data_IF_493582299846
#
_entry.id   IF_493582299846
#
_cell.length_a   1.000
_cell.length_b   1.000
_cell.length_c   1.000
_cell.angle_alpha   90.00
_cell.angle_beta   90.00
_cell.angle_gamma   90.00
#
_symmetry.space_group_name_H-M   'P 1'
#
loop_
_entity.id
_entity.type
_entity.pdbx_description
1 polymer ?
#
# COMPACT_ATOMS: atom_id res chain seq x y z
N UNK A 1 -1.66 16.05 9.15
CA UNK A 1 -0.55 14.63 10.56
C UNK A 1 -1.86 14.42 11.63
N UNK A 2 -2.17 15.26 12.44
CA UNK A 2 -3.13 14.90 13.55
C UNK A 2 -4.25 13.64 12.57
N UNK A 3 -4.65 14.24 12.18
CA UNK A 3 -5.87 13.10 11.66
C UNK A 3 -5.27 10.96 11.08
N UNK A 4 -4.05 11.48 11.03
CA UNK A 4 -3.51 10.08 10.34
C UNK A 4 -3.42 9.66 12.17
N UNK A 5 -2.34 9.87 12.74
CA UNK A 5 -1.77 10.01 13.98
C UNK A 5 -3.48 9.03 15.20
N UNK A 6 -4.21 9.87 14.46
CA UNK A 6 -5.49 9.67 15.42
C UNK A 6 -6.27 8.37 15.27
N UNK A 7 -5.81 8.16 13.91
CA UNK A 7 -6.33 6.64 13.44
C UNK A 7 -5.61 5.57 13.90
N UNK A 8 -3.88 5.65 13.51
CA UNK A 8 -3.21 4.78 14.04
C UNK A 8 -3.23 4.74 15.99
N UNK A 9 -3.39 5.93 16.96
CA UNK A 9 -3.86 5.49 18.10
C UNK A 9 -5.40 4.80 17.97
N UNK A 10 -6.43 5.02 17.85
CA UNK A 10 -7.49 4.81 18.19
C UNK A 10 -7.39 2.93 17.26
N UNK A 11 -6.00 2.74 16.43
CA UNK A 11 -6.65 1.17 15.97
C UNK A 11 -5.28 0.30 17.13
N UNK A 12 -4.45 1.23 17.59
CA UNK A 12 -4.29 0.25 18.66
C UNK A 12 -5.39 0.36 20.11
N UNK A 13 -5.63 1.64 20.28
CA UNK A 13 -6.57 1.27 21.60
C UNK A 13 -7.63 0.51 21.59
N UNK A 14 -8.54 0.08 20.51
CA UNK A 14 -8.90 -1.28 20.01
C UNK A 14 -8.75 -2.49 19.98
N UNK A 15 -7.42 -2.99 19.41
CA UNK A 15 -6.70 -4.29 19.81
C UNK A 15 -5.83 -4.73 21.16
N UNK A 16 -5.50 -3.38 21.68
CA UNK A 16 -4.82 -3.39 22.78
C UNK A 16 -5.55 -2.47 23.52
N UNK A 17 -6.13 -2.46 24.49
CA UNK A 17 -6.98 -1.68 25.58
C UNK A 17 -6.10 -1.06 26.70
N UNK A 18 -4.66 -2.46 26.62
CA UNK A 18 -4.11 -1.87 27.69
C UNK A 18 -2.50 -1.01 27.52
N UNK A 19 -2.48 -0.77 26.04
CA UNK A 19 -1.14 -0.39 25.85
C UNK A 19 -1.08 1.17 26.34
N UNK A 20 -0.01 1.63 26.90
CA UNK A 20 0.17 3.18 26.89
C UNK A 20 -0.08 3.89 25.66
N UNK A 21 -0.70 4.76 25.91
CA UNK A 21 -1.50 5.83 25.12
C UNK A 21 -0.33 6.80 24.12
N UNK A 22 0.77 7.33 25.48
CA UNK A 22 1.59 8.03 25.33
C UNK A 22 2.92 7.49 24.27
N UNK A 23 2.65 5.99 24.59
CA UNK A 23 4.00 4.93 23.69
C UNK A 23 3.04 5.22 22.29
N UNK A 24 2.06 4.55 22.23
CA UNK A 24 1.52 4.39 21.21
C UNK A 24 1.31 5.56 20.54
N UNK A 25 1.46 6.70 20.48
CA UNK A 25 1.58 7.94 19.95
C UNK A 25 2.97 8.41 19.42
N UNK A 26 4.22 8.07 20.16
CA UNK A 26 4.94 8.27 19.92
C UNK A 26 5.87 7.42 19.09
N UNK A 27 4.99 5.77 18.48
CA UNK A 27 5.67 5.16 18.12
C UNK A 27 4.69 5.41 16.34
N UNK A 28 3.43 5.87 16.53
CA UNK A 28 2.81 6.32 15.38
C UNK A 28 3.40 7.79 14.68
N UNK A 29 4.11 8.73 15.63
CA UNK A 29 5.12 9.73 15.21
C UNK A 29 6.48 9.10 14.63
N UNK A 30 6.76 8.21 15.39
CA UNK A 30 7.97 7.48 14.38
C UNK A 30 7.69 6.60 13.22
N UNK A 31 6.29 6.14 12.74
CA UNK A 31 6.40 5.69 11.70
C UNK A 31 6.04 6.45 10.58
N UNK A 32 5.60 8.18 11.12
CA UNK A 32 5.07 8.75 10.26
C UNK A 32 6.30 9.67 10.14
N UNK A 33 7.57 9.43 10.84
CA UNK A 33 9.15 9.88 10.03
C UNK A 33 9.47 8.82 8.68
N UNK A 34 9.43 7.95 9.09
CA UNK A 34 9.87 7.17 7.85
C UNK A 34 9.02 6.96 6.67
N UNK A 35 7.35 7.27 6.99
CA UNK A 35 6.41 7.78 5.52
C UNK A 35 7.37 8.99 5.43
N UNK A 36 8.14 9.87 5.73
CA UNK A 36 8.42 11.11 5.60
C UNK A 36 10.06 10.95 4.77
N UNK A 37 10.73 10.19 4.88
CA UNK A 37 11.63 10.00 4.44
C UNK A 37 11.96 10.72 3.26
N UNK A 38 13.66 11.37 2.87
CA UNK A 38 13.36 12.39 1.80
C UNK A 38 13.86 11.69 0.53
N UNK A 39 13.51 10.00 0.56
CA UNK A 39 14.08 9.45 -0.66
C UNK A 39 12.79 8.62 -1.40
N UNK A 40 11.58 9.33 -0.66
CA UNK A 40 10.15 8.78 -0.91
C UNK A 40 9.75 9.90 -1.76
N UNK A 41 8.85 9.66 -2.83
CA UNK A 41 8.29 10.62 -3.76
C UNK A 41 6.73 9.80 -4.11
N UNK A 42 6.83 9.01 -3.79
CA UNK A 42 4.78 8.63 -3.82
C UNK A 42 5.11 7.85 -2.51
N UNK A 43 5.86 6.69 -2.33
CA UNK A 43 5.21 5.89 -0.77
C UNK A 43 5.09 7.00 0.27
N UNK A 44 4.86 7.87 0.31
CA UNK A 44 4.69 9.19 1.33
C UNK A 44 3.50 9.24 2.36
N UNK A 45 3.71 9.95 3.36
CA UNK A 45 2.56 9.74 4.14
C UNK A 45 0.86 10.59 3.41
N UNK A 46 0.98 10.91 1.84
CA UNK A 46 0.36 10.58 1.52
C UNK A 46 -0.37 9.46 0.95
N UNK A 47 0.33 8.65 0.29
CA UNK A 47 -0.15 7.22 0.54
C UNK A 47 -0.98 6.86 1.13
N UNK A 48 -0.23 6.59 2.46
CA UNK A 48 -0.67 6.42 3.62
C UNK A 48 -2.01 6.87 3.64
N UNK A 49 -2.53 8.43 3.76
CA UNK A 49 -3.60 8.60 3.44
C UNK A 49 -4.45 8.21 2.69
N UNK A 50 -4.43 8.26 1.51
CA UNK A 50 -4.73 7.31 0.31
C UNK A 50 -5.61 6.04 0.26
N UNK A 51 -4.48 5.43 1.22
CA UNK A 51 -5.02 3.93 1.77
C UNK A 51 -5.97 3.81 2.29
N UNK A 52 -5.80 4.44 3.73
CA UNK A 52 -6.80 4.70 4.89
C UNK A 52 -8.54 5.24 4.04
N UNK A 53 -7.91 6.14 3.43
CA UNK A 53 -9.49 6.62 2.98
C UNK A 53 -10.10 5.82 2.37
N UNK A 54 -9.38 4.62 1.06
CA UNK A 54 -9.61 3.87 0.65
C UNK A 54 -10.76 2.53 0.89
N UNK A 55 -9.73 2.19 2.29
CA UNK A 55 -10.36 1.42 2.97
C UNK A 55 -11.75 1.57 3.68
N UNK A 56 -11.57 2.98 4.02
CA UNK A 56 -13.03 3.26 4.51
C UNK A 56 -14.15 3.58 3.67
N UNK A 57 -13.70 3.60 2.72
CA UNK A 57 -15.25 3.31 1.27
C UNK A 57 -15.51 2.08 1.23
N UNK A 58 -14.82 1.10 0.98
CA UNK A 58 -14.72 -0.35 0.60
C UNK A 58 -15.47 -0.83 1.43
N UNK A 59 -15.24 -0.76 2.59
CA UNK A 59 -16.01 -1.57 3.88
C UNK A 59 -14.87 -3.21 4.01
N UNK A 60 -15.30 -4.43 4.06
CA UNK A 60 -14.97 -5.57 4.28
C UNK A 60 -14.39 -5.66 5.33
N UNK A 61 -14.28 -5.02 6.20
CA UNK A 61 -13.91 -4.62 7.52
C UNK A 61 -14.95 -4.24 8.61
N UNK A 62 -16.02 -4.76 8.97
CA UNK A 62 -17.03 -4.34 9.03
C UNK A 62 -17.66 -4.48 10.23
N UNK A 63 -16.24 -5.86 11.01
CA UNK A 63 -16.33 -4.81 12.65
C UNK A 63 -15.04 -4.09 13.36
N UNK A 64 -15.10 -3.46 14.24
CA UNK A 64 -14.26 -2.51 14.88
C UNK A 64 -12.93 -3.08 15.09
N UNK A 65 -12.82 -4.50 15.46
CA UNK A 65 -11.13 -4.82 15.35
C UNK A 65 -10.54 -5.31 13.96
N UNK A 66 -11.49 -5.66 12.78
CA UNK A 66 -11.36 -5.58 11.60
C UNK A 66 -10.46 -4.39 10.73
N UNK A 67 -11.51 -3.49 10.83
CA UNK A 67 -10.68 -2.38 10.64
C UNK A 67 -9.30 -1.29 10.98
N UNK A 68 -9.40 -1.83 12.76
CA UNK A 68 -8.52 -1.40 13.63
C UNK A 68 -7.16 -2.14 12.75
N UNK A 69 -7.25 -3.57 12.50
CA UNK A 69 -6.17 -4.64 11.71
C UNK A 69 -5.78 -3.99 10.30
N UNK A 70 -6.49 -3.67 9.51
CA UNK A 70 -6.64 -3.09 8.40
C UNK A 70 -6.08 -1.84 8.24
N UNK A 71 -6.47 -0.79 9.52
CA UNK A 71 -5.65 0.22 9.76
C UNK A 71 -3.80 -0.20 9.98
N UNK A 72 -4.10 -1.17 10.88
CA UNK A 72 -2.63 -1.24 11.62
C UNK A 72 -1.66 -1.77 10.53
N UNK A 73 -2.42 -2.43 9.25
CA UNK A 73 -1.67 -2.93 8.39
C UNK A 73 -1.18 -1.97 7.44
N UNK A 74 -1.90 -0.95 7.11
CA UNK A 74 -2.17 0.47 6.05
C UNK A 74 -0.70 1.14 6.51
N UNK A 75 -0.69 1.66 7.78
CA UNK A 75 0.32 1.79 8.46
C UNK A 75 1.28 1.37 8.69
N UNK A 76 1.74 0.52 8.42
CA UNK A 76 3.33 -0.51 8.89
C UNK A 76 3.43 -1.19 7.25
N UNK A 77 2.80 -1.56 5.82
CA UNK A 77 3.20 -2.43 5.31
C UNK A 77 4.39 -1.41 4.40
N UNK A 78 4.43 -0.50 3.96
CA UNK A 78 5.48 0.15 3.14
C UNK A 78 6.15 1.20 4.42
N UNK A 79 6.49 1.06 5.63
CA UNK A 79 6.97 1.54 6.64
C UNK A 79 8.77 1.45 6.59
N UNK A 80 8.97 0.37 6.03
CA UNK A 80 10.27 -0.15 4.78
C UNK A 80 10.40 0.21 3.86
N UNK A 81 10.78 1.11 3.54
CA UNK A 81 10.95 1.28 1.51
C UNK A 81 12.59 1.64 1.31
N UNK A 82 12.62 0.63 0.28
CA UNK A 82 14.28 0.98 -0.24
C UNK A 82 13.84 0.31 -1.86
N UNK A 83 13.99 1.12 -2.41
CA UNK A 83 13.51 0.81 -4.36
C UNK A 83 15.00 0.20 -4.75
N UNK A 84 16.05 0.07 -3.96
CA UNK A 84 17.45 -1.00 -4.46
C UNK A 84 17.46 -1.72 -3.83
N UNK A 85 16.68 -2.27 -3.08
CA UNK A 85 16.77 -3.55 -2.02
C UNK A 85 16.10 -4.62 -3.57
N UNK A 86 15.99 -6.08 -2.59
CA UNK A 86 15.76 -7.09 -3.67
C UNK A 86 14.32 -7.14 -3.46
N UNK A 87 13.42 -7.41 -4.73
CA UNK A 87 12.07 -7.84 -4.34
C UNK A 87 11.65 -8.37 -3.31
N UNK A 88 10.90 -7.55 -2.86
CA UNK A 88 9.59 -8.55 -1.37
C UNK A 88 10.59 -8.39 -0.36
N UNK A 89 11.84 -7.30 -0.19
CA UNK A 89 12.60 -7.32 0.86
C UNK A 89 12.07 -6.27 1.61
N UNK A 90 11.56 -4.99 0.86
CA UNK A 90 10.91 -3.92 1.85
C UNK A 90 9.82 -4.52 2.41
N UNK A 91 9.23 -5.07 2.03
CA UNK A 91 8.10 -5.99 2.65
C UNK A 91 8.23 -7.09 3.97
N UNK A 92 9.08 -7.46 3.59
CA UNK A 92 9.52 -8.59 4.72
C UNK A 92 9.92 -8.12 6.05
N UNK A 93 10.90 -6.50 5.58
CA UNK A 93 11.49 -6.07 6.75
C UNK A 93 10.15 -4.63 7.80
N UNK A 94 9.23 -4.16 6.78
CA UNK A 94 7.86 -3.73 7.03
C UNK A 94 7.20 -5.14 8.13
N UNK A 95 7.15 -6.40 7.79
CA UNK A 95 6.58 -7.32 7.87
C UNK A 95 7.51 -7.51 9.63
N UNK A 96 8.65 -7.26 9.51
CA UNK A 96 9.26 -7.95 10.91
C UNK A 96 9.57 -6.07 12.09
N UNK A 97 9.20 -5.15 11.15
CA UNK A 97 8.90 -3.94 12.36
C UNK A 97 7.36 -3.92 12.55
N UNK A 98 6.63 -4.65 11.96
CA UNK A 98 5.15 -4.35 12.28
C UNK A 98 5.14 -5.22 14.00
N UNK A 99 5.66 -6.66 13.61
CA UNK A 99 5.35 -7.59 14.78
C UNK A 99 6.27 -7.10 16.22
N UNK A 100 7.66 -6.20 15.64
CA UNK A 100 8.10 -5.50 16.98
C UNK A 100 7.73 -4.37 17.55
N UNK A 101 7.25 -3.64 16.53
CA UNK A 101 6.03 -2.43 17.12
C UNK A 101 4.49 -2.55 17.81
N UNK A 102 3.91 -3.88 17.51
CA UNK A 102 2.66 -4.25 17.81
C UNK A 102 2.65 -5.24 19.15
N UNK A 103 3.95 -5.95 19.05
CA UNK A 103 4.23 -6.63 20.89
C UNK A 103 4.60 -5.76 21.61
N UNK A 104 5.95 -4.52 21.53
CA UNK A 104 5.90 -3.56 22.32
C UNK A 104 5.33 -3.01 23.16
N UNK A 105 3.83 -2.15 21.88
CA UNK A 105 2.56 -2.22 22.19
C UNK A 105 1.56 -3.02 23.48
N UNK A 106 2.18 -4.03 23.26
CA UNK A 106 1.40 -5.07 24.30
C UNK A 106 0.03 -5.55 23.13
N UNK A 107 0.07 -5.40 21.53
CA UNK A 107 -0.58 -6.65 21.06
C UNK A 107 -0.43 -7.63 21.56
N UNK A 108 -1.98 -8.87 21.34
CA UNK A 108 -1.67 -10.11 21.31
C UNK A 108 -0.98 -10.37 19.92
N UNK A 109 -0.39 -11.49 20.23
CA UNK A 109 0.34 -12.55 19.44
C UNK A 109 -0.38 -12.46 17.70
N UNK A 110 -1.63 -13.24 17.77
CA UNK A 110 -2.44 -13.39 16.58
C UNK A 110 -3.09 -12.11 16.57
N UNK A 111 -3.16 -10.97 16.67
CA UNK A 111 -2.95 -9.77 15.97
C UNK A 111 -1.47 -9.83 15.43
N UNK A 112 -0.50 -9.03 16.03
CA UNK A 112 0.86 -9.28 15.18
C UNK A 112 0.87 -9.75 14.12
N UNK A 113 0.66 -11.24 14.27
CA UNK A 113 0.76 -12.55 12.91
C UNK A 113 -0.23 -11.37 11.92
N UNK A 114 -1.46 -11.35 12.39
CA UNK A 114 -2.32 -11.32 11.35
C UNK A 114 -1.66 -9.65 10.91
N UNK A 115 -1.57 -8.55 10.86
CA UNK A 115 -1.25 -7.36 10.54
C UNK A 115 0.31 -8.39 9.40
N UNK A 116 1.46 -9.11 10.22
CA UNK A 116 2.39 -9.66 9.62
C UNK A 116 2.15 -10.23 7.95
N UNK A 117 1.00 -10.95 8.31
CA UNK A 117 0.75 -11.49 7.11
C UNK A 117 0.18 -10.84 6.22
N UNK A 118 -1.10 -9.58 6.48
CA UNK A 118 -1.38 -8.86 5.81
C UNK A 118 -0.64 -7.99 5.11
N UNK A 119 0.78 -7.68 5.52
CA UNK A 119 1.56 -7.20 4.52
C UNK A 119 2.53 -7.97 3.76
N UNK A 120 3.00 -9.17 4.27
CA UNK A 120 3.58 -10.17 3.44
C UNK A 120 3.00 -10.38 2.23
N UNK A 121 1.66 -10.07 2.23
CA UNK A 121 0.46 -10.04 1.03
C UNK A 121 0.62 -9.75 -0.09
N UNK A 122 1.43 -7.78 0.05
CA UNK A 122 1.70 -6.75 -0.41
C UNK A 122 2.53 -7.30 -1.26
N UNK A 123 3.70 -7.83 -1.17
CA UNK A 123 4.78 -8.87 -1.90
C UNK A 123 3.92 -9.34 -3.31
N UNK A 124 3.29 -9.61 -3.65
CA UNK A 124 3.09 -10.41 -4.71
C UNK A 124 1.45 -9.81 -5.51
N UNK A 125 0.72 -9.18 -4.34
CA UNK A 125 -0.69 -8.63 -4.53
C UNK A 125 -1.05 -10.10 -4.62
N UNK A 126 -1.35 -11.31 -4.40
CA UNK A 126 -1.57 -12.57 -5.29
C UNK A 126 -2.69 -13.08 -3.48
N UNK A 127 -3.56 -13.97 -3.16
CA UNK A 127 -4.14 -14.17 -2.36
C UNK A 127 -4.53 -15.91 -2.65
N UNK A 128 -4.66 -16.39 -1.50
CA UNK A 128 -4.64 -17.85 -1.66
C UNK A 128 -5.85 -18.50 -0.77
N UNK A 129 -6.83 -17.50 -0.15
CA UNK A 129 -7.89 -17.44 0.52
C UNK A 129 -9.08 -16.48 0.58
N UNK A 130 -10.42 -16.20 0.61
CA UNK A 130 -11.34 -15.17 0.86
C UNK A 130 -10.89 -14.80 2.48
N UNK A 131 -10.20 -13.40 2.20
CA UNK A 131 -10.03 -12.75 3.31
C UNK A 131 -10.41 -11.42 2.95
N UNK A 132 -11.58 -11.17 3.67
CA UNK A 132 -12.00 -9.76 3.34
C UNK A 132 -11.38 -8.27 3.79
N UNK A 133 -10.58 -8.24 5.15
CA UNK A 133 -9.61 -7.65 5.54
C UNK A 133 -8.56 -7.49 4.43
N UNK A 134 -7.74 -8.49 3.94
CA UNK A 134 -6.82 -8.54 2.98
C UNK A 134 -7.22 -7.97 1.87
N UNK A 135 -8.35 -8.34 1.22
CA UNK A 135 -9.05 -8.03 0.28
C UNK A 135 -9.56 -6.30 0.14
N UNK A 136 -9.91 -6.08 1.42
CA UNK A 136 -10.22 -4.16 1.04
C UNK A 136 -8.49 -3.75 0.96
N UNK A 137 -7.80 -3.73 2.31
CA UNK A 137 -6.13 -4.05 2.06
C UNK A 137 -5.71 -3.71 0.43
N UNK A 138 -5.62 -4.97 0.02
CA UNK A 138 -5.32 -4.70 -1.24
C UNK A 138 -5.89 -4.19 -2.64
N UNK A 139 -7.28 -4.08 -2.62
CA UNK A 139 -7.93 -2.87 -3.21
C UNK A 139 -7.15 -1.49 -2.75
N UNK A 140 -7.69 -1.57 -1.56
CA UNK A 140 -6.88 0.56 -0.98
C UNK A 140 -5.81 0.51 -1.33
N UNK A 141 -5.01 -0.15 -1.44
CA UNK A 141 -3.29 0.21 -1.93
C UNK A 141 -3.29 0.39 -3.33
N UNK A 142 -4.26 -0.32 -3.78
CA UNK A 142 -4.23 -0.03 -5.46
C UNK A 142 -5.26 0.73 -6.19
N UNK A 143 -5.47 1.88 -5.06
CA UNK A 143 -6.97 2.65 -5.29
C UNK A 143 -6.60 3.71 -6.31
N UNK A 144 -5.10 4.18 -6.11
CA UNK A 144 -4.27 5.01 -6.81
C UNK A 144 -4.24 4.75 -8.33
N UNK A 145 -4.63 3.70 -9.27
CA UNK A 145 -5.00 3.47 -10.16
C UNK A 145 -6.19 3.68 -10.60
N UNK A 146 -6.78 3.68 -9.77
CA UNK A 146 -8.55 4.31 -10.15
C UNK A 146 -8.60 6.10 -9.87
N UNK A 147 -7.54 6.68 -9.57
CA UNK A 147 -7.89 8.25 -8.86
C UNK A 147 -8.10 9.07 -10.84
N UNK A 148 -8.72 9.96 -10.01
CA UNK A 148 -8.35 10.78 -10.93
C UNK A 148 -6.98 11.24 -11.68
N UNK A 149 -7.70 11.01 -13.37
CA UNK A 149 -6.51 11.46 -13.94
C UNK A 149 -5.42 12.46 -13.67
N UNK A 150 -5.62 13.73 -13.25
CA UNK A 150 -4.25 14.44 -12.88
C UNK A 150 -3.69 13.92 -11.64
N UNK A 151 -4.23 13.30 -10.44
CA UNK A 151 -3.78 12.60 -9.43
C UNK A 151 -2.98 11.17 -9.63
N UNK A 152 -3.00 10.35 -10.52
CA UNK A 152 -2.59 9.33 -11.47
C UNK A 152 -1.95 9.62 -11.81
N UNK A 153 -1.61 10.75 -12.97
CA UNK A 153 0.03 11.11 -13.22
C UNK A 153 0.66 11.84 -12.45
N UNK A 154 0.74 12.62 -11.59
CA UNK A 154 1.41 12.62 -10.69
C UNK A 154 2.07 11.69 -9.68
N UNK A 155 1.08 10.56 -9.32
CA UNK A 155 1.84 9.20 -9.33
C UNK A 155 2.76 8.56 -10.16
N UNK A 156 2.70 8.46 -11.58
CA UNK A 156 2.99 8.07 -12.45
C UNK A 156 4.95 9.16 -12.20
N UNK A 157 4.61 10.16 -11.83
CA UNK A 157 5.92 10.95 -11.76
C UNK A 157 6.91 10.63 -10.50
N UNK A 158 6.13 10.60 -9.48
CA UNK A 158 6.68 10.39 -8.32
C UNK A 158 7.44 9.03 -8.25
N UNK A 159 6.55 7.71 -8.69
CA UNK A 159 7.00 6.43 -8.74
C UNK A 159 8.33 6.81 -9.79
N UNK A 160 8.48 7.14 -10.94
CA UNK A 160 9.58 7.49 -11.61
C UNK A 160 10.58 8.33 -11.41
N UNK A 161 10.28 9.43 -9.87
CA UNK A 161 11.42 9.79 -9.22
C UNK A 161 12.49 8.77 -8.51
N UNK A 162 11.60 8.03 -7.62
CA UNK A 162 12.15 7.04 -6.78
C UNK A 162 12.75 6.08 -7.04
N UNK A 163 12.62 5.43 -8.21
CA UNK A 163 13.19 4.90 -9.63
C UNK A 163 14.42 5.19 -10.67
N UNK A 164 14.55 6.89 -10.30
CA UNK A 164 15.23 7.19 -11.23
C UNK A 164 16.86 7.21 -11.41
N UNK A 165 17.45 6.56 -10.79
CA UNK A 165 18.76 5.55 -10.26
C UNK A 165 18.49 4.05 -11.93
N UNK A 166 17.71 3.81 -11.89
CA UNK A 166 17.20 2.80 -13.06
C UNK A 166 17.12 3.66 -14.61
N UNK A 167 17.57 3.12 -15.29
CA UNK A 167 17.59 3.83 -16.89
C UNK A 167 16.46 3.37 -17.66
N UNK A 168 16.00 4.55 -18.48
CA UNK A 168 14.54 5.06 -19.19
C UNK A 168 13.99 3.42 -19.49
N UNK A 169 14.74 2.81 -20.88
CA UNK A 169 14.40 1.46 -20.87
C UNK A 169 13.99 0.10 -20.00
N UNK A 170 15.02 0.06 -18.74
CA UNK A 170 14.45 -1.05 -17.78
C UNK A 170 13.68 -0.57 -17.17
N UNK A 171 13.49 0.81 -17.16
CA UNK A 171 12.13 1.21 -16.00
C UNK A 171 11.07 0.90 -17.01
N UNK A 172 10.61 1.04 -18.16
CA UNK A 172 9.61 1.14 -18.78
C UNK A 172 9.94 -0.34 -18.89
N UNK A 173 10.34 -1.51 -19.80
CA UNK A 173 10.23 -2.64 -19.25
C UNK A 173 9.52 -2.91 -18.03
N UNK A 174 10.06 -3.13 -17.00
CA UNK A 174 9.63 -3.34 -15.73
C UNK A 174 8.52 -2.84 -15.02
N UNK A 175 8.11 -1.67 -15.29
CA UNK A 175 6.90 -1.32 -14.83
C UNK A 175 5.77 -1.35 -15.96
N UNK A 176 6.20 -1.69 -17.23
CA UNK A 176 4.87 -2.66 -17.94
C UNK A 176 4.60 -3.98 -17.49
N UNK A 177 6.10 -4.91 -17.45
CA UNK A 177 5.48 -5.85 -16.80
C UNK A 177 4.48 -5.85 -15.63
N UNK A 178 4.55 -5.24 -14.65
CA UNK A 178 3.72 -4.67 -13.41
C UNK A 178 2.65 -4.63 -14.21
N UNK A 179 2.31 -3.26 -14.70
CA UNK A 179 0.86 -3.12 -14.66
C UNK A 179 -0.02 -3.54 -15.43
N UNK A 180 0.45 -4.58 -16.89
CA UNK A 180 -0.17 -5.66 -17.08
C UNK A 180 -0.40 -7.00 -16.48
N UNK A 181 0.74 -7.45 -15.51
CA UNK A 181 0.33 -8.14 -14.68
C UNK A 181 -0.50 -7.79 -13.62
N UNK A 182 -0.91 -6.71 -13.45
CA UNK A 182 -2.17 -6.09 -12.51
C UNK A 182 -3.35 -6.28 -13.22
N UNK A 183 -3.42 -5.29 -14.40
CA UNK A 183 -4.90 -4.78 -15.30
C UNK A 183 -5.58 -6.18 -16.43
N UNK A 184 -4.00 -7.00 -15.99
CA UNK A 184 -4.83 -7.82 -17.37
C UNK A 184 -5.84 -9.36 -16.36
N UNK A 185 -5.64 -9.30 -15.33
CA UNK A 185 -6.90 -10.32 -14.49
C UNK A 185 -7.89 -10.14 -14.68
N UNK A 186 -8.94 -10.77 -14.74
CA UNK A 186 -10.27 -11.18 -15.07
C UNK A 186 -10.69 -9.67 -14.40
N UNK A 187 -10.13 -9.96 -12.69
CA UNK A 187 -10.61 -8.66 -11.61
C UNK A 187 -9.78 -8.19 -10.68
N UNK A 188 -9.42 -6.98 -11.24
CA UNK A 188 -8.47 -6.29 -11.06
C UNK A 188 -8.42 -5.95 -9.28
N UNK A 189 -9.44 -5.93 -8.61
CA UNK A 189 -9.61 -5.32 -7.52
C UNK A 189 -10.52 -6.84 -7.16
N UNK A 190 -10.66 -6.71 -5.76
CA UNK A 190 -11.29 -8.25 -5.12
C UNK A 190 -12.63 -7.81 -4.09
N UNK A 191 -12.75 -6.93 -3.66
CA UNK A 191 -14.00 -6.26 -2.99
C UNK A 191 -15.27 -6.28 -4.19
N UNK A 192 -16.32 -5.99 -3.78
CA UNK A 192 -17.50 -6.26 -5.03
C UNK A 192 -17.41 -4.57 -5.58
N UNK A 193 -17.00 -3.56 -3.90
CA UNK A 193 -17.19 -2.05 -4.22
C UNK A 193 -16.07 -1.95 -5.46
N UNK A 194 -14.96 -2.27 -5.20
CA UNK A 194 -13.71 -1.25 -6.19
C UNK A 194 -14.18 -1.92 -7.35
N UNK A 195 -14.45 -3.46 -7.37
CA UNK A 195 -14.85 -3.83 -8.74
C UNK A 195 -15.59 -3.03 -9.58
N UNK A 196 -16.44 -2.81 -8.91
CA UNK A 196 -17.63 -2.40 -9.96
C UNK A 196 -17.31 -0.59 -9.97
N UNK A 197 -16.64 0.57 -9.36
CA UNK A 197 -16.55 2.10 -9.14
C UNK A 197 -15.09 1.63 -9.86
N UNK A 198 -13.85 1.38 -9.51
CA UNK A 198 -12.98 1.32 -10.01
C UNK A 198 -12.25 0.97 -10.97
N UNK A 199 -13.01 -0.60 -11.83
CA UNK A 199 -11.92 -1.20 -12.94
C UNK A 199 -11.63 -0.85 -14.03
N UNK A 200 -12.65 -0.05 -14.44
CA UNK A 200 -12.83 0.73 -15.21
C UNK A 200 -11.98 2.31 -15.48
N UNK A 201 -11.87 3.27 -14.26
CA UNK A 201 -11.34 3.78 -14.22
C UNK A 201 -9.32 3.64 -14.32
N UNK A 202 -9.43 2.38 -13.29
CA UNK A 202 -7.77 1.49 -13.64
C UNK A 202 -7.35 1.43 -14.61
N UNK A 203 -8.05 0.77 -15.43
CA UNK A 203 -7.72 0.27 -16.58
C UNK A 203 -7.65 1.38 -18.02
N UNK A 204 -8.49 2.10 -17.88
CA UNK A 204 -8.28 3.49 -18.34
C UNK A 204 -6.53 4.51 -18.27
N UNK A 205 -6.42 4.44 -16.72
CA UNK A 205 -5.30 5.18 -16.44
C UNK A 205 -4.15 4.41 -16.70
N UNK A 206 -4.15 2.66 -16.29
CA UNK A 206 -2.78 2.48 -16.58
C UNK A 206 -2.91 2.23 -18.36
N UNK A 207 -3.38 2.13 -18.95
CA UNK A 207 -3.48 2.33 -20.47
C UNK A 207 -2.80 3.68 -21.26
N UNK A 208 -3.00 4.58 -20.34
CA UNK A 208 -2.29 5.79 -20.52
C UNK A 208 -0.96 5.97 -20.21
N UNK A 209 -0.60 5.35 -18.86
CA UNK A 209 0.58 5.42 -18.47
C UNK A 209 1.86 4.25 -19.66
N UNK A 210 1.41 2.81 -19.61
CA UNK A 210 1.79 2.21 -20.62
C UNK A 210 1.70 2.71 -22.70
N UNK A 211 0.76 3.66 -22.77
CA UNK A 211 1.60 4.42 -24.19
C UNK A 211 2.85 5.15 -23.77
N UNK A 212 2.95 6.45 -22.77
CA UNK A 212 3.92 6.66 -22.30
C UNK A 212 4.79 5.97 -21.73
N UNK A 213 5.16 5.00 -21.79
CA UNK A 213 6.71 3.85 -21.41
C UNK A 213 6.75 3.48 -22.51
N UNK A 214 5.91 3.15 -23.33
CA UNK A 214 6.09 2.60 -25.28
C UNK A 214 7.33 3.59 -25.67
N UNK A 215 6.85 4.84 -25.12
CA UNK A 215 8.09 5.98 -26.51
C UNK A 215 9.68 5.76 -25.61
N UNK A 216 9.91 5.56 -24.20
CA UNK A 216 11.44 5.19 -23.72
C UNK A 216 11.73 3.62 -23.92
N UNK A 217 10.95 2.67 -24.89
CA UNK A 217 11.73 1.51 -25.12
C UNK A 217 12.29 1.58 -26.36
N UNK A 218 12.90 1.50 -27.05
CA UNK A 218 13.67 1.47 -28.46
C UNK A 218 12.34 0.69 -29.51
N UNK A 219 12.84 0.96 -30.54
CA UNK A 219 12.01 0.36 -31.86
C UNK A 219 12.53 -0.97 -32.17
N UNK A 220 11.78 -1.40 -31.63
CA UNK A 220 11.46 -3.36 -32.16
C UNK A 220 12.16 -3.24 -33.68
N UNK A 221 12.94 -3.03 -34.22
CA UNK A 221 12.86 -3.45 -35.66
C UNK A 221 12.42 -4.50 -35.69
N UNK A 222 11.07 -4.55 -36.76
CA UNK A 222 10.46 -5.68 -37.12
C UNK A 222 11.25 -6.89 -37.82
#
# INVERSE_FOLDING_TARGET
MTGLLDSWVRAITELSPTADPAQARRDGEGLLLRWNEGHRSYHTAQHLNEVLSALNLLGGADRPAERALATLAAWLHDAVYDVTAEAGASERASATLATAVLTGLGCREDIATAVEQLILMTTTHQSRSADPVGDALHDADLWILAAPMPRFRQYCEQVRTEYRHVPDPAYAEARTGILCALVDRADVYRTARAREEWTAAARSNVASELRSLSTLLPDRAR
#
